data_IF_475237970404
#
_entry.id   IF_475237970404
#
_cell.length_a   1.000
_cell.length_b   1.000
_cell.length_c   1.000
_cell.angle_alpha   90.00
_cell.angle_beta   90.00
_cell.angle_gamma   90.00
#
_symmetry.space_group_name_H-M   'P 1'
#
loop_
_entity.id
_entity.type
_entity.pdbx_description
1 polymer ?
#
# COMPACT_ATOMS: atom_id res chain seq x y z
N UNK A 1 16.72 -27.40 10.96
CA UNK A 1 16.61 -26.90 9.32
C UNK A 1 15.86 -25.94 8.81
N UNK A 2 14.57 -25.92 9.01
CA UNK A 2 13.60 -25.47 8.72
C UNK A 2 13.74 -23.71 9.56
N UNK A 3 13.73 -24.49 11.33
CA UNK A 3 13.58 -22.77 12.05
C UNK A 3 14.90 -22.15 12.15
N UNK A 4 16.38 -22.62 11.16
CA UNK A 4 17.73 -21.53 11.11
C UNK A 4 16.77 -20.53 9.82
N UNK A 5 16.53 -21.35 9.12
CA UNK A 5 16.32 -20.90 7.57
C UNK A 5 14.90 -19.38 8.07
N UNK A 6 14.08 -19.83 8.96
CA UNK A 6 12.76 -18.68 8.90
C UNK A 6 13.61 -17.88 9.98
N UNK A 7 14.44 -18.01 10.82
CA UNK A 7 15.24 -17.26 11.39
C UNK A 7 16.45 -16.31 10.76
N UNK A 8 16.39 -16.43 9.94
CA UNK A 8 17.45 -16.08 8.88
C UNK A 8 16.45 -14.90 7.91
N UNK A 9 15.30 -15.42 7.80
CA UNK A 9 14.42 -14.47 7.02
C UNK A 9 14.05 -13.56 7.66
N UNK A 10 13.96 -13.41 9.20
CA UNK A 10 13.54 -12.47 10.17
C UNK A 10 14.90 -11.29 10.45
N UNK A 11 16.14 -12.01 9.99
CA UNK A 11 17.28 -10.92 10.41
C UNK A 11 17.30 -10.34 9.42
N UNK A 12 16.77 -10.86 7.83
CA UNK A 12 17.16 -10.15 6.94
C UNK A 12 16.21 -9.14 6.67
N UNK A 13 14.27 -9.37 7.04
CA UNK A 13 13.50 -8.49 7.32
C UNK A 13 14.28 -6.95 8.34
N UNK A 14 15.01 -7.70 9.23
CA UNK A 14 15.28 -6.85 10.18
C UNK A 14 16.25 -5.91 9.50
N UNK A 15 17.14 -6.38 8.68
CA UNK A 15 18.23 -5.57 8.09
C UNK A 15 17.79 -4.51 7.07
N UNK A 16 16.68 -5.15 6.33
CA UNK A 16 16.27 -4.18 5.12
C UNK A 16 15.28 -2.82 5.62
N UNK A 17 14.63 -2.88 7.30
CA UNK A 17 14.37 -1.96 7.47
C UNK A 17 15.20 -1.47 8.05
N UNK A 18 16.85 -1.70 8.17
CA UNK A 18 17.40 -0.59 8.71
C UNK A 18 18.19 0.14 7.96
N UNK A 19 18.26 -0.72 6.59
CA UNK A 19 18.90 -0.30 5.64
C UNK A 19 18.30 0.95 5.14
N UNK A 20 16.47 0.87 4.71
CA UNK A 20 15.46 1.10 4.26
C UNK A 20 15.52 2.39 5.08
N UNK A 21 15.78 2.67 6.65
CA UNK A 21 15.59 3.94 7.43
C UNK A 21 16.71 4.61 7.66
N UNK A 22 18.46 4.27 7.40
CA UNK A 22 19.41 4.57 7.24
C UNK A 22 19.52 5.44 5.62
N UNK A 23 19.37 5.14 4.65
CA UNK A 23 18.94 5.65 3.36
C UNK A 23 17.94 6.46 3.68
N UNK A 24 16.64 6.49 4.03
CA UNK A 24 15.54 7.82 4.43
C UNK A 24 16.19 8.62 5.30
N UNK A 25 16.65 8.90 5.88
CA UNK A 25 17.74 9.43 6.25
C UNK A 25 18.71 10.55 5.51
N UNK A 26 19.31 10.12 4.82
CA UNK A 26 20.31 10.36 4.37
C UNK A 26 19.89 11.13 2.76
N UNK A 27 18.93 10.73 1.99
CA UNK A 27 18.35 10.82 0.86
C UNK A 27 16.83 10.77 0.59
N UNK A 28 15.80 11.26 1.44
CA UNK A 28 14.64 10.74 1.54
C UNK A 28 14.21 11.00 0.16
N UNK A 29 14.03 11.81 -0.54
CA UNK A 29 13.25 12.37 -1.41
C UNK A 29 13.34 11.24 -3.13
N UNK A 30 15.07 11.18 -2.95
CA UNK A 30 15.67 10.24 -4.20
C UNK A 30 15.71 9.38 -3.50
N UNK A 31 15.17 8.48 -2.26
CA UNK A 31 14.97 7.11 -2.22
C UNK A 31 13.65 6.66 -2.28
N UNK A 32 12.65 7.76 -2.54
CA UNK A 32 11.17 7.74 -2.49
C UNK A 32 10.74 7.40 -3.91
N UNK A 33 11.72 8.35 -4.65
CA UNK A 33 11.68 8.51 -6.17
C UNK A 33 11.79 6.98 -7.05
N UNK A 34 13.21 6.33 -6.86
CA UNK A 34 14.18 5.34 -6.53
C UNK A 34 12.96 3.93 -6.34
N UNK A 35 12.54 3.47 -5.04
CA UNK A 35 11.53 2.62 -4.86
C UNK A 35 10.27 2.89 -5.93
N UNK A 36 9.94 4.12 -5.73
CA UNK A 36 8.43 4.21 -6.38
C UNK A 36 8.54 3.68 -8.12
N UNK A 37 9.58 3.99 -8.67
CA UNK A 37 9.81 4.29 -9.94
C UNK A 37 10.53 2.53 -10.42
N UNK A 38 10.79 2.08 -9.72
CA UNK A 38 12.13 1.15 -10.02
C UNK A 38 11.22 -0.28 -9.29
N UNK A 39 10.92 -0.31 -7.53
CA UNK A 39 10.87 -1.30 -6.80
C UNK A 39 9.37 -1.56 -7.08
N UNK A 40 8.09 -0.62 -6.87
CA UNK A 40 6.74 -0.10 -7.20
C UNK A 40 6.39 -0.96 -8.56
N UNK A 41 6.64 -0.62 -9.62
CA UNK A 41 5.77 -1.75 -10.56
C UNK A 41 6.63 -2.65 -10.64
N UNK A 42 7.39 -3.62 -10.86
CA UNK A 42 8.10 -4.84 -9.88
C UNK A 42 7.09 -4.94 -8.89
N UNK A 43 6.78 -4.56 -7.80
CA UNK A 43 6.14 -5.32 -6.79
C UNK A 43 4.87 -5.12 -7.26
N UNK A 44 4.41 -4.30 -7.77
CA UNK A 44 2.54 -4.35 -8.51
C UNK A 44 2.18 -5.59 -9.00
N UNK A 45 3.54 -5.87 -10.19
CA UNK A 45 3.42 -7.12 -10.92
C UNK A 45 3.41 -8.66 -10.52
N UNK A 46 4.46 -8.58 -9.57
CA UNK A 46 4.10 -9.84 -8.59
C UNK A 46 3.11 -9.77 -7.93
N UNK A 47 3.15 -9.03 -7.11
CA UNK A 47 1.41 -9.26 -6.61
C UNK A 47 0.37 -9.31 -7.20
N UNK A 48 0.28 -8.55 -8.06
CA UNK A 48 -1.24 -8.79 -9.26
C UNK A 48 -1.05 -10.12 -9.32
N UNK A 49 0.14 -10.88 -10.09
CA UNK A 49 0.48 -12.50 -10.20
C UNK A 49 -0.26 -13.28 -9.37
N UNK A 50 0.90 -12.89 -8.11
CA UNK A 50 0.61 -13.73 -6.93
C UNK A 50 -0.99 -13.78 -6.10
N UNK A 51 -1.67 -12.69 -6.04
CA UNK A 51 -3.32 -12.50 -5.59
C UNK A 51 -3.91 -13.44 -6.69
N UNK A 52 -3.70 -12.99 -7.84
CA UNK A 52 -4.79 -14.14 -9.46
C UNK A 52 -4.39 -15.75 -8.94
N UNK A 53 -3.26 -16.04 -8.75
CA UNK A 53 -2.83 -17.69 -8.43
C UNK A 53 -3.85 -18.06 -7.25
N UNK A 54 -4.23 -17.08 -6.20
CA UNK A 54 -5.14 -17.37 -5.10
C UNK A 54 -6.64 -16.94 -5.21
N UNK A 55 -6.87 -16.74 -6.39
CA UNK A 55 -8.46 -16.95 -6.83
C UNK A 55 -8.51 -15.35 -6.29
N UNK A 56 -7.53 -14.09 -5.55
CA UNK A 56 -8.28 -13.01 -4.97
C UNK A 56 -8.99 -13.12 -3.40
N UNK A 57 -8.72 -14.55 -2.84
CA UNK A 57 -8.74 -14.98 -1.87
C UNK A 57 -10.96 -15.20 -1.30
N UNK A 58 -11.51 -15.04 -2.64
CA UNK A 58 -12.66 -15.43 -2.81
C UNK A 58 -12.87 -17.09 -2.36
N UNK A 59 -13.14 -16.85 -1.63
CA UNK A 59 -13.72 -18.36 -1.26
C UNK A 59 -15.29 -18.90 -1.20
N UNK A 60 -15.35 -19.90 -1.78
CA UNK A 60 -16.40 -20.69 -2.08
C UNK A 60 -16.11 -21.97 -2.38
N UNK A 61 -18.01 -22.51 -1.51
CA UNK A 61 -17.68 -24.23 -1.57
C UNK A 61 -17.90 -24.82 -2.66
N UNK A 62 -19.11 -24.10 -3.49
CA UNK A 62 -19.73 -24.11 -4.96
C UNK A 62 -18.92 -23.34 -6.20
N UNK A 63 -18.84 -24.09 -6.98
CA UNK A 63 -17.46 -23.92 -7.86
C UNK A 63 -18.74 -22.49 -8.73
N UNK A 64 -19.95 -22.79 -9.31
CA UNK A 64 -20.74 -21.47 -9.59
C UNK A 64 -20.51 -20.61 -9.21
N UNK A 65 -20.50 -20.29 -7.89
CA UNK A 65 -20.88 -19.33 -6.75
C UNK A 65 -19.41 -18.26 -6.41
N UNK A 66 -18.69 -19.68 -6.54
CA UNK A 66 -16.85 -19.18 -6.41
C UNK A 66 -16.55 -18.09 -7.69
N UNK A 67 -17.14 -18.66 -8.66
CA UNK A 67 -17.29 -17.96 -10.37
C UNK A 67 -17.63 -16.60 -10.20
N UNK A 68 -19.34 -16.80 -9.91
CA UNK A 68 -19.82 -15.58 -9.96
C UNK A 68 -19.19 -14.48 -8.95
N UNK A 69 -18.70 -14.38 -7.45
CA UNK A 69 -18.05 -13.70 -6.48
C UNK A 69 -17.00 -13.44 -7.24
N UNK A 70 -15.73 -13.72 -7.67
CA UNK A 70 -14.86 -13.90 -8.17
C UNK A 70 -15.33 -12.31 -9.27
N UNK A 71 -16.32 -12.81 -10.49
CA UNK A 71 -16.36 -11.96 -11.76
C UNK A 71 -17.12 -11.02 -10.64
N UNK A 72 -18.04 -10.76 -9.73
CA UNK A 72 -18.26 -9.38 -9.60
C UNK A 72 -17.39 -8.46 -8.64
N UNK A 73 -16.59 -8.99 -8.24
CA UNK A 73 -15.59 -8.57 -7.46
C UNK A 73 -14.62 -8.02 -8.23
N UNK A 74 -14.20 -8.48 -9.10
CA UNK A 74 -12.93 -8.19 -10.50
C UNK A 74 -14.10 -6.86 -11.02
N UNK A 75 -15.01 -6.73 -11.53
CA UNK A 75 -16.07 -6.00 -11.90
C UNK A 75 -16.28 -4.88 -11.36
N UNK A 76 -16.32 -4.64 -9.99
CA UNK A 76 -16.52 -3.64 -9.14
C UNK A 76 -15.16 -2.76 -9.30
N UNK A 77 -13.68 -3.87 -8.74
CA UNK A 77 -12.76 -3.15 -8.81
C UNK A 77 -12.34 -2.91 -10.35
N UNK A 78 -12.94 -3.30 -11.57
CA UNK A 78 -12.43 -2.69 -13.07
C UNK A 78 -13.17 -1.72 -12.99
N UNK A 79 -14.40 -1.55 -12.87
CA UNK A 79 -15.34 -0.14 -13.19
C UNK A 79 -14.58 1.05 -11.92
N UNK A 80 -14.24 0.90 -11.21
CA UNK A 80 -13.34 1.46 -10.38
C UNK A 80 -12.41 2.39 -10.86
N UNK A 81 -11.25 1.00 -10.87
CA UNK A 81 -10.32 1.54 -11.71
C UNK A 81 -10.90 3.08 -13.14
N UNK A 82 -11.13 2.02 -13.71
CA UNK A 82 -11.85 3.27 -15.03
C UNK A 82 -12.33 4.06 -14.87
N UNK A 83 -13.10 4.54 -13.72
CA UNK A 83 -13.58 5.71 -13.03
C UNK A 83 -12.40 6.87 -12.92
N UNK A 84 -11.45 6.23 -11.54
CA UNK A 84 -9.93 6.95 -11.42
C UNK A 84 -9.13 7.36 -12.32
N UNK A 85 -8.76 6.39 -13.49
CA UNK A 85 -8.18 6.36 -14.68
C UNK A 85 -8.94 7.59 -15.41
N UNK A 86 -10.04 7.47 -15.79
CA UNK A 86 -10.60 8.62 -15.78
C UNK A 86 -10.44 10.37 -15.34
N UNK A 87 -10.75 10.15 -14.06
CA UNK A 87 -10.48 11.28 -12.97
C UNK A 87 -8.65 11.76 -13.18
N UNK A 88 -7.96 10.69 -13.39
CA UNK A 88 -6.52 11.34 -13.22
C UNK A 88 -6.31 12.00 -14.85
N UNK A 89 -6.68 11.12 -15.73
CA UNK A 89 -6.53 11.74 -17.12
C UNK A 89 -7.05 12.94 -17.67
N UNK A 90 -8.25 12.96 -16.55
CA UNK A 90 -9.06 14.16 -16.99
C UNK A 90 -8.32 15.83 -16.23
N UNK A 91 -7.82 15.49 -15.13
CA UNK A 91 -7.24 16.41 -14.82
C UNK A 91 -6.01 16.69 -14.88
N UNK A 92 -5.22 15.51 -15.04
CA UNK A 92 -3.46 15.63 -15.49
C UNK A 92 -3.02 16.04 -16.56
N UNK A 93 -4.20 15.10 -17.77
CA UNK A 93 -3.83 15.39 -19.14
C UNK A 93 -4.57 16.28 -19.56
N UNK A 94 -6.16 16.74 -19.66
CA UNK A 94 -6.65 16.76 -20.15
C UNK A 94 -7.44 18.50 -19.78
N UNK A 95 -6.87 19.10 -18.25
CA UNK A 95 -6.68 20.00 -17.94
C UNK A 95 -8.36 20.20 -17.42
N UNK A 96 -9.09 19.35 -17.41
CA UNK A 96 -10.91 19.36 -16.97
C UNK A 96 -10.89 18.43 -15.68
N UNK A 97 -10.69 18.82 -14.63
CA UNK A 97 -11.07 18.74 -13.35
C UNK A 97 -12.59 18.06 -13.08
N UNK A 98 -12.80 17.08 -12.79
CA UNK A 98 -13.79 16.46 -12.44
C UNK A 98 -13.97 16.15 -10.65
N UNK A 99 -15.28 16.35 -10.62
CA UNK A 99 -15.52 16.08 -8.50
C UNK A 99 -14.90 14.31 -8.79
N UNK A 100 -13.75 14.18 -7.13
CA UNK A 100 -13.61 13.14 -6.73
C UNK A 100 -14.84 12.51 -6.42
N UNK A 101 -15.59 13.15 -5.52
CA UNK A 101 -17.20 12.33 -4.83
C UNK A 101 -17.47 11.03 -5.16
N UNK A 102 -17.01 10.89 -6.63
CA UNK A 102 -17.92 9.33 -7.23
C UNK A 102 -16.70 8.28 -7.11
N UNK A 103 -15.12 8.48 -7.29
CA UNK A 103 -14.19 8.24 -7.25
C UNK A 103 -13.68 7.35 -6.02
N UNK A 104 -13.73 8.07 -4.83
CA UNK A 104 -14.12 7.87 -3.44
C UNK A 104 -15.01 7.23 -3.00
N UNK A 105 -16.37 7.43 -3.36
CA UNK A 105 -17.13 6.77 -3.06
C UNK A 105 -17.20 5.12 -3.49
N UNK A 106 -16.91 4.94 -4.60
CA UNK A 106 -16.66 3.33 -5.17
C UNK A 106 -15.21 2.80 -4.66
N UNK A 107 -14.34 3.95 -4.16
CA UNK A 107 -13.67 3.28 -3.74
C UNK A 107 -13.67 2.56 -2.39
N UNK A 108 -14.59 3.47 -1.36
CA UNK A 108 -15.21 2.77 -0.03
C UNK A 108 -16.07 1.80 -0.56
N UNK A 109 -16.59 1.69 -1.22
CA UNK A 109 -17.37 0.82 -1.67
C UNK A 109 -16.46 -0.89 -1.78
N UNK A 110 -15.62 -0.82 -3.09
CA UNK A 110 -14.23 -1.61 -2.79
C UNK A 110 -14.19 -2.08 -1.58
N UNK A 111 -13.76 -1.43 -0.75
CA UNK A 111 -13.29 -1.46 0.24
C UNK A 111 -14.07 -2.63 1.87
N UNK A 112 -15.34 -2.06 1.57
CA UNK A 112 -16.85 -2.84 1.89
C UNK A 112 -16.74 -4.01 1.61
N UNK A 113 -17.10 -3.88 0.46
CA UNK A 113 -17.24 -5.13 -0.26
C UNK A 113 -15.95 -6.59 -0.28
N UNK A 114 -14.68 -5.81 -0.33
CA UNK A 114 -13.98 -6.81 -0.15
C UNK A 114 -14.09 -7.36 1.68
N UNK A 115 -14.41 -6.68 2.39
CA UNK A 115 -14.54 -7.06 4.10
C UNK A 115 -15.70 -8.25 3.94
N UNK A 116 -17.26 -8.23 3.31
CA UNK A 116 -18.21 -8.69 3.22
C UNK A 116 -18.02 -10.04 2.18
N UNK A 117 -17.07 -9.78 1.41
CA UNK A 117 -16.69 -11.32 0.31
C UNK A 117 -15.65 -12.16 1.56
N UNK A 118 -14.77 -12.09 2.05
CA UNK A 118 -14.07 -12.24 3.07
C UNK A 118 -14.65 -13.22 3.93
N UNK A 119 -15.57 -12.18 5.06
CA UNK A 119 -16.33 -12.45 6.20
C UNK A 119 -17.76 -13.37 5.63
N UNK A 120 -18.25 -13.67 4.54
CA UNK A 120 -19.44 -14.47 3.88
C UNK A 120 -20.56 -13.92 4.47
N UNK A 121 -20.55 -12.42 4.96
CA UNK A 121 -21.63 -11.84 5.52
C UNK A 121 -23.07 -12.14 5.10
N UNK A 122 -23.89 -12.35 5.89
CA UNK A 122 -25.54 -12.82 5.73
C UNK A 122 -26.00 -11.54 4.85
N UNK A 123 -27.12 -11.86 3.56
CA UNK A 123 -27.57 -10.90 3.01
C UNK A 123 -28.13 -9.72 3.51
N UNK A 124 -28.82 -9.84 4.91
CA UNK A 124 -29.10 -8.12 5.88
C UNK A 124 -27.94 -7.74 6.66
N UNK A 125 -26.92 -8.54 7.07
CA UNK A 125 -25.61 -7.81 7.45
C UNK A 125 -24.87 -6.94 6.13
N UNK A 126 -24.83 -8.14 5.30
CA UNK A 126 -24.61 -7.04 4.18
C UNK A 126 -25.43 -5.99 3.29
N UNK A 127 -26.39 -5.91 3.61
CA UNK A 127 -27.20 -4.91 3.09
C UNK A 127 -27.03 -3.61 4.14
N UNK A 128 -27.43 -3.98 5.38
CA UNK A 128 -26.91 -3.53 6.36
C UNK A 128 -25.21 -2.59 6.09
N UNK A 129 -24.53 -2.90 6.23
CA UNK A 129 -23.10 -2.46 6.15
C UNK A 129 -23.20 -1.80 4.58
N UNK A 130 -23.52 -1.94 3.45
CA UNK A 130 -23.77 -1.36 2.37
C UNK A 130 -24.93 -0.04 2.49
N UNK A 131 -25.94 -0.16 3.12
CA UNK A 131 -26.63 0.95 3.66
C UNK A 131 -25.76 2.27 4.39
N UNK A 132 -25.48 1.42 5.49
CA UNK A 132 -24.03 2.54 6.10
C UNK A 132 -23.00 3.31 5.74
N UNK A 133 -22.47 2.46 4.93
CA UNK A 133 -21.86 3.30 3.40
C UNK A 133 -22.54 4.34 2.72
N UNK A 134 -23.41 3.60 2.50
CA UNK A 134 -23.76 4.95 1.49
C UNK A 134 -24.37 5.97 2.31
N UNK A 135 -25.29 5.72 3.26
CA UNK A 135 -25.21 6.94 4.70
C UNK A 135 -23.83 7.51 4.63
N UNK A 136 -23.19 7.22 5.28
CA UNK A 136 -21.54 7.61 5.55
C UNK A 136 -20.78 8.60 4.46
N UNK A 137 -21.00 7.96 3.41
CA UNK A 137 -20.67 8.71 2.19
C UNK A 137 -21.65 10.17 1.50
N UNK A 138 -23.11 9.86 1.86
CA UNK A 138 -23.72 10.68 1.61
C UNK A 138 -23.51 11.89 3.01
N UNK A 139 -23.38 11.81 4.44
CA UNK A 139 -23.46 13.06 5.32
C UNK A 139 -21.83 13.16 5.80
N UNK A 140 -21.22 12.62 4.86
CA UNK A 140 -19.57 13.00 5.19
C UNK A 140 -18.67 13.09 3.67
N UNK A 141 -19.25 12.99 2.27
CA UNK A 141 -18.47 13.66 1.22
C UNK A 141 -18.39 15.19 1.30
N UNK A 142 -18.96 16.14 1.98
CA UNK A 142 -18.48 17.54 2.10
C UNK A 142 -17.12 17.67 3.04
N UNK A 143 -16.79 16.83 4.20
CA UNK A 143 -15.74 16.66 5.38
C UNK A 143 -14.58 16.32 4.28
N UNK A 144 -13.42 17.30 4.37
CA UNK A 144 -11.86 16.85 4.34
C UNK A 144 -11.68 16.00 4.36
N UNK A 145 -12.25 15.12 5.61
CA UNK A 145 -11.47 13.93 6.03
C UNK A 145 -12.29 12.91 5.42
N UNK A 146 -13.18 12.72 4.25
CA UNK A 146 -13.89 11.69 3.66
C UNK A 146 -12.38 11.75 2.06
N UNK A 147 -12.30 12.87 1.35
CA UNK A 147 -10.99 12.24 0.66
C UNK A 147 -9.89 12.28 1.45
N UNK A 148 -9.43 13.26 2.74
CA UNK A 148 -8.22 12.41 3.00
C UNK A 148 -8.03 10.62 3.59
N UNK A 149 -9.19 10.10 4.30
CA UNK A 149 -8.95 8.59 4.48
C UNK A 149 -8.88 7.90 3.13
N UNK A 150 -9.68 8.16 2.51
CA UNK A 150 -9.66 7.48 1.40
C UNK A 150 -8.12 7.44 0.59
N UNK A 151 -7.63 8.59 0.28
CA UNK A 151 -6.02 8.77 0.20
C UNK A 151 -5.35 8.30 0.92
N UNK A 152 -5.32 8.32 2.39
CA UNK A 152 -4.44 7.85 3.07
C UNK A 152 -4.48 6.32 2.53
N UNK A 153 -5.61 5.31 2.77
CA UNK A 153 -5.52 4.17 2.55
C UNK A 153 -5.20 3.69 1.85
N UNK A 154 -5.16 4.43 -0.11
CA UNK A 154 -3.95 3.70 -0.76
C UNK A 154 -2.92 3.76 -0.85
N UNK A 155 -2.52 5.23 0.03
CA UNK A 155 -1.07 5.26 0.49
C UNK A 155 -0.55 5.04 1.49
N UNK A 156 -0.40 5.51 2.47
CA UNK A 156 0.38 5.67 3.58
C UNK A 156 -0.31 4.82 4.83
N UNK A 157 -1.47 4.18 4.32
CA UNK A 157 -1.80 3.04 5.63
C UNK A 157 -1.87 1.82 4.91
N UNK A 158 -1.72 1.76 3.31
CA UNK A 158 -1.10 0.44 2.49
C UNK A 158 -0.23 0.18 2.65
N UNK A 159 1.21 1.14 2.39
CA UNK A 159 2.31 0.94 2.75
C UNK A 159 3.34 0.78 3.91
N UNK A 160 2.54 1.43 4.76
CA UNK A 160 2.70 1.87 6.31
C UNK A 160 2.07 0.88 7.38
N UNK A 161 1.00 0.86 7.22
CA UNK A 161 -0.36 -0.02 8.80
C UNK A 161 -0.67 -1.32 7.87
N UNK A 162 -0.52 -1.49 7.12
CA UNK A 162 -0.83 -2.71 6.41
C UNK A 162 0.27 -3.57 6.66
N UNK A 163 1.69 -3.02 5.82
CA UNK A 163 2.75 -3.79 6.23
C UNK A 163 3.27 -3.73 7.60
N UNK A 164 2.75 -2.94 8.56
CA UNK A 164 3.01 -3.24 10.10
C UNK A 164 1.86 -5.06 10.55
N UNK A 165 0.93 -4.36 9.96
CA UNK A 165 0.22 -5.40 10.36
C UNK A 165 0.47 -6.83 9.97
N UNK A 166 1.35 -7.06 8.80
CA UNK A 166 1.75 -8.41 8.68
C UNK A 166 2.73 -8.76 9.36
N UNK A 167 3.59 -7.61 9.76
CA UNK A 167 5.05 -8.34 10.23
C UNK A 167 4.33 -8.53 12.04
N UNK A 168 3.48 -7.92 12.66
CA UNK A 168 2.73 -8.28 13.77
C UNK A 168 2.17 -9.43 13.48
N UNK A 169 1.37 -9.65 12.17
CA UNK A 169 0.97 -11.23 12.02
C UNK A 169 1.61 -12.16 11.88
N UNK A 170 2.77 -11.75 11.34
CA UNK A 170 4.19 -12.66 11.49
C UNK A 170 4.71 -12.82 12.89
N UNK A 171 4.81 -12.11 13.70
CA UNK A 171 5.51 -12.26 14.73
C UNK A 171 4.54 -13.32 16.17
N UNK A 172 3.44 -12.81 15.79
CA UNK A 172 2.38 -13.63 16.41
C UNK A 172 1.97 -15.21 16.22
N UNK A 173 2.49 -15.76 14.43
CA UNK A 173 2.11 -17.00 14.06
C UNK A 173 3.30 -17.48 14.21
N UNK A 174 4.64 -17.18 14.10
CA UNK A 174 5.82 -17.57 14.08
C UNK A 174 6.39 -17.93 15.84
N UNK A 175 6.15 -16.90 16.84
CA UNK A 175 5.94 -17.10 18.20
C UNK A 175 7.61 -17.22 18.23
N UNK A 176 8.37 -16.73 17.65
CA UNK A 176 9.82 -16.82 17.73
C UNK A 176 10.62 -15.29 18.22
N UNK A 177 11.14 -15.50 19.28
CA UNK A 177 12.19 -13.81 19.51
C UNK A 177 12.47 -12.95 18.11
N UNK A 178 12.96 -13.62 17.57
CA UNK A 178 13.46 -12.94 16.24
C UNK A 178 12.30 -12.02 15.60
N UNK A 179 11.40 -12.64 15.12
CA UNK A 179 10.47 -12.15 14.79
C UNK A 179 9.56 -11.03 15.81
N UNK A 180 9.51 -10.67 16.67
CA UNK A 180 9.28 -10.01 17.64
C UNK A 180 10.40 -8.78 17.73
N UNK A 181 11.61 -9.18 17.45
CA UNK A 181 12.90 -8.00 17.49
C UNK A 181 12.36 -7.59 15.67
N UNK A 182 12.10 -7.78 15.21
CA UNK A 182 12.06 -7.40 13.91
C UNK A 182 10.48 -6.43 14.01
N UNK A 183 9.46 -6.57 14.30
CA UNK A 183 8.53 -6.27 14.76
C UNK A 183 9.03 -4.79 15.77
N UNK A 184 9.59 -4.99 16.98
CA UNK A 184 10.51 -3.59 17.61
C UNK A 184 11.14 -2.56 16.45
N UNK A 185 12.02 -3.42 16.08
CA UNK A 185 12.95 -2.43 14.83
C UNK A 185 12.25 -1.56 13.62
N UNK A 186 10.74 -2.23 13.16
CA UNK A 186 10.01 -1.75 12.69
C UNK A 186 9.37 -0.20 13.24
N UNK A 187 9.21 -0.43 14.67
CA UNK A 187 8.07 0.32 15.46
C UNK A 187 9.40 1.97 15.64
N UNK A 188 10.61 1.07 15.79
CA UNK A 188 11.89 2.41 16.45
C UNK A 188 12.16 2.96 14.61
N UNK A 189 11.97 2.22 13.91
CA UNK A 189 12.55 3.04 12.60
C UNK A 189 11.69 4.16 12.25
N UNK A 190 10.29 3.76 11.85
CA UNK A 190 9.41 5.10 12.35
C UNK A 190 9.51 5.79 13.25
N UNK A 191 9.24 5.77 14.58
CA UNK A 191 10.03 6.81 15.59
C UNK A 191 11.20 7.61 15.17
N UNK A 192 12.04 7.03 14.96
CA UNK A 192 13.51 7.85 15.18
C UNK A 192 13.41 8.79 13.76
N UNK A 193 12.41 9.10 12.96
CA UNK A 193 12.22 10.17 12.13
C UNK A 193 11.74 11.66 13.01
N UNK A 194 10.89 11.06 14.25
CA UNK A 194 10.39 12.27 14.65
C UNK A 194 11.14 12.29 15.82
N UNK A 195 11.80 11.78 16.65
CA UNK A 195 12.79 11.54 17.34
C UNK A 195 14.41 12.35 16.86
N UNK A 196 15.09 12.29 16.21
CA UNK A 196 15.70 13.11 15.51
C UNK A 196 15.36 13.85 14.01
N UNK A 197 14.76 15.09 14.24
CA UNK A 197 14.45 15.90 12.82
C UNK A 197 15.78 16.49 12.17
N UNK A 198 15.96 16.80 10.99
CA UNK A 198 16.83 17.07 10.32
C UNK A 198 16.89 18.32 11.01
N UNK A 199 17.87 19.44 10.75
CA UNK A 199 18.64 20.28 10.71
C UNK A 199 18.68 20.74 9.01
N UNK A 200 17.84 21.52 8.70
CA UNK A 200 18.04 22.02 7.08
C UNK A 200 18.92 23.03 6.96
N UNK A 201 19.87 22.43 6.39
CA UNK A 201 20.88 23.58 5.74
C UNK A 201 20.45 24.00 4.16
N UNK A 202 20.18 22.67 3.44
CA UNK A 202 20.07 23.09 1.79
C UNK A 202 18.93 23.03 1.53
N UNK A 203 17.96 23.80 0.65
CA UNK A 203 16.88 23.22 0.05
C UNK A 203 16.81 22.17 -1.00
N UNK A 204 15.91 21.24 -1.10
CA UNK A 204 15.98 20.59 -2.49
C UNK A 204 16.34 20.96 -3.76
N UNK A 205 16.97 20.06 -4.96
CA UNK A 205 17.72 19.99 -5.57
C UNK A 205 16.30 20.56 -6.87
N UNK A 206 16.69 21.15 -7.62
CA UNK A 206 15.25 21.22 -9.06
C UNK A 206 15.18 20.24 -9.30
N UNK A 207 16.35 18.80 -9.69
CA UNK A 207 15.77 17.95 -9.88
C UNK A 207 14.67 17.20 -8.98
N UNK A 208 14.88 17.40 -7.94
CA UNK A 208 13.79 16.89 -6.82
C UNK A 208 12.46 17.46 -6.55
N UNK A 209 12.74 18.66 -7.00
CA UNK A 209 11.45 19.40 -6.69
C UNK A 209 10.97 19.16 -8.42
N UNK A 210 11.03 18.90 -9.73
CA UNK A 210 10.43 18.54 -10.40
C UNK A 210 9.90 17.03 -11.04
N UNK A 211 10.83 16.26 -10.25
CA UNK A 211 10.34 14.97 -9.73
C UNK A 211 9.54 14.37 -9.21
N UNK A 212 9.38 15.42 -8.19
CA UNK A 212 8.30 14.46 -7.01
C UNK A 212 6.88 15.47 -6.42
N UNK A 213 6.96 16.98 -7.86
CA UNK A 213 5.46 17.45 -7.65
C UNK A 213 4.59 16.51 -7.80
N UNK A 214 4.40 15.38 -8.68
CA UNK A 214 2.99 14.26 -8.59
C UNK A 214 2.83 13.67 -7.64
N UNK A 215 4.06 14.06 -6.34
CA UNK A 215 3.56 13.16 -5.37
C UNK A 215 3.46 14.39 -3.67
N UNK A 216 3.68 15.68 -4.00
CA UNK A 216 3.72 16.50 -3.14
C UNK A 216 2.48 16.94 -2.34
N UNK A 217 1.42 16.30 -2.66
CA UNK A 217 -0.26 15.92 -1.89
C UNK A 217 0.17 15.06 -0.83
N UNK A 218 0.74 14.08 -0.97
CA UNK A 218 1.51 13.22 0.25
C UNK A 218 1.48 13.66 1.07
N UNK A 219 2.91 14.27 0.76
CA UNK A 219 3.96 15.18 2.00
C UNK A 219 2.97 16.14 2.63
N UNK A 220 2.49 17.26 1.73
CA UNK A 220 1.63 18.21 2.50
C UNK A 220 0.10 17.33 3.26
N UNK A 221 -0.21 16.76 2.57
CA UNK A 221 -1.68 16.06 3.89
C UNK A 221 -0.68 15.70 4.73
N UNK A 222 -0.02 14.67 4.90
CA UNK A 222 1.04 14.36 6.07
C UNK A 222 1.10 14.99 6.94
N UNK A 223 2.18 16.56 6.75
CA UNK A 223 2.12 17.51 7.64
C UNK A 223 0.79 18.09 8.30
N UNK A 224 0.02 18.35 7.52
CA UNK A 224 -1.26 18.52 8.27
C UNK A 224 -1.79 17.91 8.72
N UNK A 225 -2.30 16.58 8.42
CA UNK A 225 -2.46 15.04 9.29
C UNK A 225 -1.65 15.15 10.49
N UNK A 226 -0.67 14.65 10.53
CA UNK A 226 0.28 15.15 12.13
C UNK A 226 0.56 16.09 13.25
N UNK A 227 -0.21 17.39 12.70
CA UNK A 227 -0.29 18.45 12.94
C UNK A 227 1.40 19.07 13.17
N UNK A 228 1.91 18.97 12.13
CA UNK A 228 3.36 19.60 11.97
C UNK A 228 3.19 21.05 11.15
N UNK A 229 2.26 21.25 10.56
CA UNK A 229 2.20 22.95 9.95
C UNK A 229 0.96 22.50 9.05
N UNK A 230 0.42 23.62 8.60
CA UNK A 230 -1.07 23.87 7.34
C UNK A 230 -1.62 22.59 7.03
N UNK A 231 0.24 22.41 5.97
CA UNK A 231 0.08 21.13 5.06
C UNK A 231 -0.57 21.77 3.81
N UNK A 232 -0.49 23.06 3.55
CA UNK A 232 -0.60 23.67 2.40
C UNK A 232 -0.04 24.61 1.14
N UNK A 233 1.59 24.22 2.06
CA UNK A 233 2.26 25.41 1.32
C UNK A 233 3.37 24.52 0.73
N UNK A 234 4.32 24.43 -0.36
CA UNK A 234 5.12 23.62 -0.85
C UNK A 234 6.62 24.00 -0.26
N UNK A 235 6.39 25.51 0.19
CA UNK A 235 7.94 25.51 1.31
C UNK A 235 7.84 24.90 2.62
N UNK A 236 6.80 24.38 3.16
CA UNK A 236 6.24 23.23 4.30
C UNK A 236 6.70 22.14 3.41
N UNK A 237 6.89 21.57 2.48
CA UNK A 237 7.36 20.14 1.76
C UNK A 237 8.80 20.43 2.03
N UNK A 238 9.63 21.19 1.36
CA UNK A 238 10.69 21.14 0.74
C UNK A 238 11.97 22.15 1.55
N UNK A 239 11.47 23.14 2.83
CA UNK A 239 11.90 24.15 3.20
C UNK A 239 12.02 23.91 4.63
N UNK A 240 11.57 23.06 5.38
CA UNK A 240 10.91 22.98 6.86
C UNK A 240 11.35 21.45 7.58
N UNK A 241 11.47 21.57 8.50
CA UNK A 241 12.19 20.08 9.08
C UNK A 241 11.41 19.38 9.42
N UNK A 242 9.70 19.38 9.42
CA UNK A 242 8.27 18.81 9.28
C UNK A 242 8.58 17.92 8.31
N UNK A 243 8.53 19.01 6.85
CA UNK A 243 8.46 18.76 5.69
C UNK A 243 9.96 17.35 5.33
N UNK A 244 10.67 17.46 5.56
CA UNK A 244 11.83 16.68 5.32
C UNK A 244 11.52 15.55 6.57
N UNK A 245 11.47 15.64 7.82
CA UNK A 245 10.50 14.74 8.96
C UNK A 245 9.38 13.35 8.06
N UNK A 246 8.98 14.08 7.31
CA UNK A 246 7.62 13.29 6.79
C UNK A 246 7.97 12.71 5.43
N UNK A 247 8.76 12.86 4.70
CA UNK A 247 9.46 12.63 3.44
C UNK A 247 10.63 11.38 3.90
N UNK A 248 10.98 11.40 5.22
CA UNK A 248 12.15 10.50 5.56
C UNK A 248 10.75 9.02 5.75
N UNK A 249 9.58 9.89 6.67
CA UNK A 249 8.80 8.32 6.70
C UNK A 249 8.53 7.71 5.14
N UNK A 250 7.26 8.76 4.73
CA UNK A 250 7.03 8.24 3.29
C UNK A 250 8.43 7.31 2.50
N UNK A 251 9.81 7.68 2.78
CA UNK A 251 10.54 7.35 1.74
C UNK A 251 11.04 5.59 2.63
N UNK A 252 11.27 5.10 3.86
CA UNK A 252 11.02 4.17 4.58
C UNK A 252 9.86 3.39 4.05
N UNK A 253 8.70 4.13 4.55
CA UNK A 253 7.64 3.45 4.19
C UNK A 253 7.45 2.18 2.71
N UNK A 254 7.70 3.24 1.46
CA UNK A 254 7.51 2.66 0.82
C UNK A 254 8.68 2.02 0.04
N UNK A 255 9.80 2.30 0.53
CA UNK A 255 11.13 1.20 0.50
C UNK A 255 10.63 -0.03 1.04
N UNK A 256 10.71 0.41 2.14
CA UNK A 256 10.09 -0.99 3.20
C UNK A 256 9.49 -2.27 2.98
N UNK A 257 8.60 -1.26 2.92
CA UNK A 257 6.73 -2.13 2.20
C UNK A 257 7.12 -2.77 0.65
N UNK A 258 8.01 -2.32 -0.26
CA UNK A 258 8.05 -3.08 -1.36
C UNK A 258 9.34 -4.29 -1.20
N UNK A 259 10.70 -4.16 -0.44
CA UNK A 259 11.36 -4.43 -0.27
C UNK A 259 10.74 -6.22 1.02
N UNK A 260 10.22 -5.49 1.82
CA UNK A 260 9.10 -7.11 2.75
C UNK A 260 8.54 -7.81 1.68
N UNK A 261 8.26 -7.70 0.80
CA UNK A 261 7.30 -8.52 -0.60
C UNK A 261 8.24 -9.32 -1.15
N UNK A 262 9.56 -8.68 -2.06
CA UNK A 262 10.79 -9.46 -2.19
C UNK A 262 10.90 -10.42 -1.26
N UNK A 263 11.67 -9.93 -0.03
CA UNK A 263 12.20 -11.07 0.69
C UNK A 263 11.65 -12.39 0.89
N UNK A 264 9.89 -12.49 1.03
CA UNK A 264 9.31 -13.40 1.68
C UNK A 264 9.21 -14.80 0.47
N UNK A 265 10.21 -15.13 -0.35
CA UNK A 265 10.13 -15.65 -1.76
C UNK A 265 9.63 -17.29 -1.08
N UNK A 266 9.73 -17.85 0.30
CA UNK A 266 8.66 -19.04 0.52
C UNK A 266 7.27 -19.27 0.69
N UNK A 267 6.77 -17.68 0.78
CA UNK A 267 5.42 -17.86 0.83
C UNK A 267 4.74 -16.79 -0.44
N UNK A 268 5.82 -15.88 -0.85
CA UNK A 268 5.17 -15.26 -2.03
C UNK A 268 5.77 -16.17 -3.13
N UNK A 269 6.75 -16.62 -3.33
CA UNK A 269 7.65 -17.47 -4.69
C UNK A 269 7.53 -16.57 -6.03
N UNK A 270 7.02 -15.31 -5.97
CA UNK A 270 7.47 -14.67 -7.12
C UNK A 270 8.30 -14.86 -8.32
N UNK A 271 9.12 -15.82 -7.62
CA UNK A 271 10.73 -16.16 -8.85
C UNK A 271 9.78 -17.80 -9.33
N UNK A 272 8.52 -18.19 -8.82
CA UNK A 272 7.89 -19.70 -9.16
C UNK A 272 7.06 -19.23 -10.11
N UNK A 273 6.81 -18.09 -10.98
CA UNK A 273 5.79 -18.41 -11.93
C UNK A 273 5.92 -18.70 -13.42
N UNK A 274 5.26 -19.21 -14.41
CA UNK A 274 5.39 -19.68 -15.07
C UNK A 274 6.00 -18.39 -16.21
N UNK A 275 7.10 -18.91 -17.42
CA UNK A 275 8.30 -18.73 -18.46
C UNK A 275 7.80 -17.26 -19.09
N UNK A 276 6.29 -17.43 -19.30
CA UNK A 276 5.24 -16.20 -20.03
C UNK A 276 4.77 -15.13 -19.50
N UNK A 277 4.51 -15.49 -17.86
CA UNK A 277 4.20 -14.77 -17.23
C UNK A 277 5.66 -13.75 -16.44
N UNK A 278 6.63 -14.40 -16.52
CA UNK A 278 7.71 -13.73 -15.86
C UNK A 278 8.19 -12.56 -17.16
N UNK A 279 8.46 -13.06 -18.67
CA UNK A 279 8.83 -12.26 -19.46
C UNK A 279 8.13 -11.26 -19.62
N UNK A 280 6.18 -11.25 -19.64
CA UNK A 280 5.45 -10.45 -19.76
C UNK A 280 5.48 -9.31 -18.58
N UNK A 281 6.08 -9.58 -17.30
CA UNK A 281 6.21 -8.94 -16.18
C UNK A 281 7.27 -7.95 -16.33
N UNK A 282 8.57 -8.78 -16.83
CA UNK A 282 9.94 -8.05 -17.13
C UNK A 282 9.10 -7.02 -17.94
N UNK A 283 8.91 -7.66 -19.53
CA UNK A 283 8.49 -6.43 -20.13
C UNK A 283 7.81 -5.13 -19.98
N UNK A 284 6.32 -5.42 -19.08
CA UNK A 284 5.64 -4.04 -18.31
C UNK A 284 6.68 -3.41 -17.07
N UNK A 285 7.71 -4.37 -16.74
CA UNK A 285 8.68 -3.36 -15.81
C UNK A 285 9.44 -2.26 -16.64
N UNK A 286 10.56 -3.18 -17.62
CA UNK A 286 11.29 -2.11 -18.44
C UNK A 286 10.16 -1.09 -18.50
N UNK A 287 9.40 -0.96 -19.37
CA UNK A 287 8.41 -0.24 -19.96
C UNK A 287 7.92 1.25 -18.91
N UNK A 288 7.41 0.75 -17.67
CA UNK A 288 7.55 1.23 -16.44
C UNK A 288 8.77 2.22 -16.23
N UNK A 289 9.88 1.32 -16.17
CA UNK A 289 10.99 1.97 -16.02
C UNK A 289 11.64 3.32 -17.48
N UNK A 290 11.05 3.04 -18.86
CA UNK A 290 11.05 3.92 -19.54
C UNK A 290 10.33 5.14 -19.27
N UNK A 291 9.18 4.92 -18.93
CA UNK A 291 8.37 6.14 -18.85
C UNK A 291 8.93 6.69 -17.80
N UNK A 292 9.10 6.25 -16.33
CA UNK A 292 10.06 7.37 -14.88
C UNK A 292 10.99 8.16 -15.69
N UNK A 293 11.85 7.25 -17.05
CA UNK A 293 13.04 8.41 -17.23
C UNK A 293 12.77 9.15 -18.12
N UNK A 294 11.65 9.29 -18.84
CA UNK A 294 11.41 10.24 -19.81
C UNK A 294 10.82 11.49 -18.79
N UNK A 295 9.65 10.85 -17.70
CA UNK A 295 9.06 11.78 -17.14
C UNK A 295 8.29 11.18 -15.71
N UNK A 296 8.72 11.62 -14.53
CA UNK A 296 7.88 11.04 -13.22
C UNK A 296 6.45 11.19 -13.15
N UNK A 297 6.02 12.58 -13.92
CA UNK A 297 4.35 13.31 -14.25
C UNK A 297 3.69 11.88 -15.28
N UNK A 298 4.57 11.33 -16.68
CA UNK A 298 4.16 10.56 -17.56
C UNK A 298 4.15 9.14 -16.79
N UNK A 299 5.23 9.06 -16.12
CA UNK A 299 5.21 7.61 -15.28
C UNK A 299 4.19 7.87 -14.03
N UNK A 300 4.16 8.04 -13.46
CA UNK A 300 3.24 8.38 -12.49
C UNK A 300 1.28 8.11 -13.20
N UNK A 301 1.21 9.43 -14.05
CA UNK A 301 -0.25 8.89 -14.41
C UNK A 301 -0.37 7.53 -15.16
N UNK A 302 0.24 7.24 -15.44
CA UNK A 302 0.26 5.98 -16.60
C UNK A 302 0.37 4.36 -15.23
N UNK A 303 1.14 4.69 -14.41
CA UNK A 303 1.14 3.50 -13.61
C UNK A 303 0.49 3.79 -12.49
N UNK A 304 -0.05 5.00 -12.04
CA UNK A 304 -1.17 4.76 -11.07
C UNK A 304 -1.97 4.11 -11.33
N UNK A 305 -2.47 3.31 -12.44
CA UNK A 305 -3.66 2.87 -12.03
C UNK A 305 -3.84 1.21 -11.39
N UNK A 306 -2.05 0.55 -12.00
CA UNK A 306 -1.09 -0.26 -11.58
C UNK A 306 -1.54 -0.49 -9.79
N UNK A 307 -0.71 1.05 -9.46
CA UNK A 307 -0.97 0.99 -7.85
C UNK A 307 -2.01 1.22 -7.22
N UNK A 308 -3.12 1.46 -7.84
CA UNK A 308 -4.29 1.72 -7.20
C UNK A 308 -5.04 0.21 -7.34
N UNK A 309 -4.64 -0.32 -8.20
CA UNK A 309 -5.41 -1.78 -8.87
C UNK A 309 -4.86 -3.06 -7.62
N UNK A 310 -3.07 -3.11 -7.34
CA UNK A 310 -2.91 -3.82 -6.89
C UNK A 310 -3.24 -3.85 -5.34
N UNK A 311 -3.24 -2.40 -4.40
CA UNK A 311 -3.98 -1.81 -3.12
C UNK A 311 -5.19 -2.59 -3.63
N UNK A 312 -6.04 -2.13 -4.32
CA UNK A 312 -7.64 -3.02 -3.88
C UNK A 312 -7.74 -4.04 -4.38
N UNK A 313 -6.49 -5.11 -5.05
CA UNK A 313 -6.94 -6.44 -4.98
C UNK A 313 -6.93 -7.00 -4.02
N UNK A 314 -5.97 -6.61 -2.88
CA UNK A 314 -4.71 -7.04 -1.67
C UNK A 314 -5.94 -6.67 -0.63
N UNK A 315 -7.01 -5.49 -0.76
CA UNK A 315 -7.90 -5.62 0.75
C UNK A 315 -8.33 -6.52 1.48
N UNK A 316 -9.12 -7.85 0.47
CA UNK A 316 -9.55 -8.86 1.02
C UNK A 316 -8.50 -9.48 2.06
N UNK A 317 -7.04 -9.66 1.35
CA UNK A 317 -5.55 -10.42 2.56
C UNK A 317 -5.16 -9.31 3.64
N UNK A 318 -5.67 -7.69 3.09
CA UNK A 318 -5.64 -7.20 4.53
C UNK A 318 -6.78 -7.15 5.63
N UNK A 319 -7.80 -7.28 4.99
CA UNK A 319 -9.23 -7.41 6.15
C UNK A 319 -8.94 -8.96 7.31
N UNK A 320 -8.37 -10.02 5.93
CA UNK A 320 -8.32 -11.60 6.88
C UNK A 320 -6.69 -10.90 7.62
N UNK A 321 -5.73 -10.27 7.89
CA UNK A 321 -5.15 -10.10 8.61
C UNK A 321 -5.04 -9.68 9.79
N UNK A 322 -6.15 -8.15 9.66
CA UNK A 322 -6.60 -7.52 10.94
C UNK A 322 -7.44 -8.44 11.86
N UNK A 323 -8.42 -9.24 10.70
CA UNK A 323 -9.38 -10.42 11.71
C UNK A 323 -8.51 -10.91 12.55
N UNK A 324 -7.26 -11.58 12.04
CA UNK A 324 -6.39 -12.45 12.31
C UNK A 324 -5.48 -12.28 13.82
N UNK A 325 -5.52 -11.06 13.72
CA UNK A 325 -4.48 -10.07 15.05
C UNK A 325 -5.19 -10.21 15.68
N UNK A 326 -7.15 -9.70 15.70
CA UNK A 326 -8.11 -9.29 16.56
C UNK A 326 -8.34 -10.39 17.15
N UNK A 327 -8.23 -11.86 16.88
CA UNK A 327 -8.77 -13.03 17.54
C UNK A 327 -7.84 -13.42 18.36
N UNK A 328 -5.95 -12.75 17.91
CA UNK A 328 -5.17 -13.75 18.68
C UNK A 328 -4.87 -13.01 19.54
N UNK A 329 -5.44 -11.71 19.91
CA UNK A 329 -5.44 -10.34 20.99
C UNK A 329 -6.61 -11.05 21.92
N UNK A 330 -7.57 -11.48 21.40
CA UNK A 330 -8.77 -12.23 22.01
C UNK A 330 -8.54 -13.64 22.89
N UNK A 331 -7.14 -13.78 22.63
CA UNK A 331 -7.34 -15.37 23.28
C UNK A 331 -6.99 -16.47 22.45
N UNK A 332 -7.94 -16.16 20.90
CA UNK A 332 -8.49 -17.68 20.47
C UNK A 332 -7.16 -17.36 19.33
N UNK A 333 -6.75 -18.60 19.11
CA UNK A 333 -5.58 -19.12 18.14
C UNK A 333 -6.35 -18.54 16.57
N UNK A 334 -5.28 -18.12 15.85
CA UNK A 334 -6.05 -17.52 14.94
C UNK A 334 -6.10 -18.92 13.70
N UNK A 335 -7.18 -18.60 12.56
CA UNK A 335 -7.18 -20.13 11.94
C UNK A 335 -5.97 -20.60 11.28
N UNK A 336 -5.81 -21.84 11.65
CA UNK A 336 -4.83 -22.14 10.06
C UNK A 336 -5.66 -21.40 8.83
N UNK A 337 -4.31 -20.62 8.52
CA UNK A 337 -4.94 -20.27 6.93
C UNK A 337 -3.99 -20.21 5.90
N UNK A 338 -4.27 -20.07 4.72
CA UNK A 338 -3.66 -20.12 3.98
C UNK A 338 -2.16 -18.87 3.99
N UNK A 339 -1.17 -19.37 3.67
CA UNK A 339 -0.22 -18.25 4.13
C UNK A 339 -0.17 -16.96 4.05
N UNK A 340 -0.67 -16.05 5.17
CA UNK A 340 -0.04 -14.83 5.29
C UNK A 340 1.24 -14.49 4.93
N UNK A 341 1.52 -13.42 4.03
CA UNK A 341 3.19 -13.16 4.21
C UNK A 341 4.01 -13.31 5.19
N UNK A 342 3.51 -14.04 6.51
CA UNK A 342 4.08 -13.69 7.78
C UNK A 342 4.88 -14.93 8.15
N UNK A 343 5.06 -16.23 7.48
CA UNK A 343 5.62 -17.40 7.46
C UNK A 343 6.68 -17.91 6.59
#
# INVERSE_FOLDING_TARGET
MQDQAATRIDHLNSALMLVSCVAAFVIPFELFLLAYAILGPLHYLTEISWIHDRGYFVGHEDAAERRRAKLAWLGLVGVTLAVMIYGVVGEQILHRPSSPLFEIGLFYLVFVAAALLIFRARPPVAAIAIALTALGIALLSRSPLYGLIAFLIITIIHVLVFTFAFVTLGAIRAKRASAWWSLAIYALCVLAFFLFPPDIADPASDYVRASYAPFELLNAKLIGALGLGDGNRLSEVYQSNEGVTVMRLIAFAYTYHYLNWFTKTSVIGWHRISRPRAVVIALLWIGALALYWESYTLGFVVLYSLSVLHVMLELPLNHRSFAAIGRALAGRNPPPGDPSPAT
#
